data_IF_333324269489
#
_entry.id   IF_333324269489
#
_cell.length_a   1.000
_cell.length_b   1.000
_cell.length_c   1.000
_cell.angle_alpha   90.00
_cell.angle_beta   90.00
_cell.angle_gamma   90.00
#
_symmetry.space_group_name_H-M   'P 1'
#
loop_
_entity.id
_entity.type
_entity.pdbx_description
1 polymer ?
#
# COMPACT_ATOMS: atom_id res chain seq x y z
N UNK A 1 -17.85 1.57 -14.82
CA UNK A 1 -17.78 3.04 -14.09
C UNK A 1 -16.62 3.68 -13.83
N UNK A 2 -16.75 4.82 -13.98
CA UNK A 2 -15.50 5.92 -12.88
C UNK A 2 -15.97 6.07 -11.66
N UNK A 3 -15.28 6.58 -10.44
CA UNK A 3 -15.70 6.92 -9.64
C UNK A 3 -16.25 8.42 -9.55
N UNK A 4 -16.25 9.17 -10.69
CA UNK A 4 -17.33 10.11 -10.39
C UNK A 4 -18.41 9.75 -10.94
N UNK A 5 -18.47 9.00 -12.19
CA UNK A 5 -20.08 8.92 -12.57
C UNK A 5 -20.55 8.15 -11.49
N UNK A 6 -20.13 7.05 -10.45
CA UNK A 6 -20.72 6.78 -9.41
C UNK A 6 -20.89 7.43 -8.24
N UNK A 7 -20.47 8.68 -8.79
CA UNK A 7 -20.45 9.64 -7.47
C UNK A 7 -21.73 10.54 -7.73
N UNK A 8 -21.99 11.17 -9.08
CA UNK A 8 -22.79 11.71 -10.28
C UNK A 8 -23.95 11.63 -9.38
N UNK A 9 -24.29 9.80 -9.07
CA UNK A 9 -25.77 9.24 -9.56
C UNK A 9 -26.38 9.12 -7.75
N UNK A 10 -25.25 9.61 -6.73
CA UNK A 10 -25.33 9.73 -5.49
C UNK A 10 -25.17 10.91 -4.89
N UNK A 11 -24.82 12.03 -5.21
CA UNK A 11 -24.88 13.44 -4.66
C UNK A 11 -24.59 14.25 -5.60
N UNK A 12 -25.35 15.83 -4.68
CA UNK A 12 -25.32 17.10 -5.53
C UNK A 12 -23.73 17.37 -5.38
N UNK A 13 -23.26 17.97 -4.18
CA UNK A 13 -22.57 18.52 -3.87
C UNK A 13 -21.02 17.87 -4.44
N UNK A 14 -19.96 18.91 -4.76
CA UNK A 14 -18.73 19.05 -5.47
C UNK A 14 -17.59 18.37 -4.40
N UNK A 15 -17.93 19.24 -3.07
CA UNK A 15 -16.74 18.83 -1.61
C UNK A 15 -17.16 17.80 -1.26
N UNK A 16 -18.34 16.97 -1.66
CA UNK A 16 -18.46 15.54 -0.95
C UNK A 16 -17.93 14.92 -1.71
N UNK A 17 -18.52 15.20 -3.42
CA UNK A 17 -17.73 14.00 -4.52
C UNK A 17 -16.05 14.34 -3.98
N UNK A 18 -15.61 15.30 -4.02
CA UNK A 18 -13.89 15.01 -4.18
C UNK A 18 -13.57 14.60 -3.09
N UNK A 19 -14.31 14.95 -1.66
CA UNK A 19 -13.42 14.12 -0.65
C UNK A 19 -13.72 12.59 -0.77
N UNK A 20 -14.86 11.94 -1.43
CA UNK A 20 -14.80 10.48 -1.99
C UNK A 20 -14.51 10.20 -2.69
N UNK A 21 -14.17 11.12 -3.88
CA UNK A 21 -13.71 10.72 -4.93
C UNK A 21 -11.68 10.39 -4.70
N UNK A 22 -11.13 10.70 -3.50
CA UNK A 22 -10.19 10.49 -3.24
C UNK A 22 -10.47 8.88 -2.90
N UNK A 23 -11.01 7.95 -2.26
CA UNK A 23 -10.94 6.46 -1.79
C UNK A 23 -11.01 5.93 -3.53
N UNK A 24 -11.86 6.17 -4.59
CA UNK A 24 -11.27 5.74 -5.84
C UNK A 24 -10.04 6.29 -6.62
N UNK A 25 -8.96 6.50 -6.47
CA UNK A 25 -7.84 6.90 -6.72
C UNK A 25 -6.44 6.46 -5.93
N UNK A 26 -6.79 6.29 -4.79
CA UNK A 26 -5.57 5.71 -3.63
C UNK A 26 -4.41 4.77 -4.32
N UNK A 27 -3.42 4.63 -4.54
CA UNK A 27 -2.72 3.68 -5.05
C UNK A 27 -2.89 3.23 -6.80
N UNK A 28 -3.97 4.23 -7.59
CA UNK A 28 -4.18 4.22 -8.63
C UNK A 28 -3.29 4.41 -9.98
N UNK A 29 -3.35 3.88 -10.85
CA UNK A 29 -2.95 5.11 -11.80
C UNK A 29 -3.58 5.15 -13.18
N UNK A 30 -4.70 6.18 -12.45
CA UNK A 30 -5.60 6.81 -12.74
C UNK A 30 -6.22 7.96 -11.70
N UNK A 31 -7.64 9.07 -12.74
CA UNK A 31 -7.39 9.79 -12.33
C UNK A 31 -9.52 9.72 -12.24
N UNK A 32 -10.01 10.73 -11.22
CA UNK A 32 -11.47 9.99 -10.75
C UNK A 32 -12.53 9.40 -11.81
N UNK A 33 -12.11 9.87 -13.35
CA UNK A 33 -13.10 10.28 -14.10
C UNK A 33 -12.19 8.68 -14.86
N UNK A 34 -11.52 7.86 -14.85
CA UNK A 34 -10.74 6.28 -15.54
C UNK A 34 -11.77 5.85 -15.03
N UNK A 35 -11.86 4.76 -15.76
CA UNK A 35 -12.82 3.26 -15.83
C UNK A 35 -12.29 2.24 -14.78
N UNK A 36 -13.00 2.15 -14.08
CA UNK A 36 -12.49 1.17 -13.33
C UNK A 36 -12.33 1.98 -11.46
N UNK A 37 -12.16 2.90 -11.91
CA UNK A 37 -11.70 3.77 -10.21
C UNK A 37 -13.06 3.66 -9.10
N UNK A 38 -14.24 3.13 -9.61
CA UNK A 38 -15.90 2.68 -9.17
C UNK A 38 -15.56 1.49 -8.03
N UNK A 39 -14.51 1.05 -9.17
CA UNK A 39 -14.01 -0.50 -7.70
C UNK A 39 -13.51 -0.22 -6.54
N UNK A 40 -11.99 0.92 -6.94
CA UNK A 40 -10.99 0.94 -5.96
C UNK A 40 -11.82 1.92 -4.84
N UNK A 41 -12.70 2.58 -5.11
CA UNK A 41 -13.94 3.30 -4.39
C UNK A 41 -14.06 2.42 -3.57
N UNK A 42 -15.27 1.20 -3.88
CA UNK A 42 -16.02 0.34 -3.26
C UNK A 42 -14.70 -0.39 -2.71
N UNK A 43 -13.34 -0.50 -2.91
CA UNK A 43 -12.64 -1.39 -2.33
C UNK A 43 -12.34 -0.65 -1.11
N UNK A 44 -11.71 0.61 -0.67
CA UNK A 44 -11.59 1.16 0.03
C UNK A 44 -12.88 1.63 1.31
N UNK A 45 -13.63 1.37 0.84
CA UNK A 45 -15.56 1.41 1.17
C UNK A 45 -15.77 -0.13 2.37
N UNK A 46 -15.51 -0.93 1.46
CA UNK A 46 -15.81 -2.22 2.17
C UNK A 46 -14.99 -2.81 3.41
N UNK A 47 -13.94 -1.78 4.08
CA UNK A 47 -13.00 -2.26 5.23
C UNK A 47 -14.11 -1.86 6.39
N UNK A 48 -13.76 -2.27 7.78
CA UNK A 48 -14.45 -2.42 8.67
C UNK A 48 -13.45 -2.48 9.75
N UNK A 49 -14.17 -1.87 11.56
CA UNK A 49 -13.33 -1.61 12.25
C UNK A 49 -14.59 -1.87 13.67
N UNK A 50 -13.92 -2.82 14.42
CA UNK A 50 -15.41 -2.75 15.34
C UNK A 50 -16.91 -3.19 15.03
N UNK A 51 -16.72 -4.05 13.76
CA UNK A 51 -18.31 -4.61 13.32
C UNK A 51 -19.06 -3.77 12.91
N UNK A 52 -18.06 -2.28 12.51
CA UNK A 52 -18.89 -1.09 12.12
C UNK A 52 -18.25 -1.48 10.37
N UNK A 53 -18.98 -1.30 9.35
CA UNK A 53 -18.47 -1.56 8.20
C UNK A 53 -18.21 0.21 7.75
N UNK A 54 -17.06 0.39 6.43
CA UNK A 54 -16.74 1.95 5.47
C UNK A 54 -15.98 2.54 6.40
N UNK A 55 -15.67 2.03 7.93
CA UNK A 55 -14.59 2.56 8.95
C UNK A 55 -13.37 2.16 8.53
N UNK A 56 -12.16 3.36 8.85
CA UNK A 56 -11.05 2.99 9.49
C UNK A 56 -10.84 3.24 10.51
N UNK A 57 -9.87 2.66 11.58
CA UNK A 57 -9.55 2.76 12.66
C UNK A 57 -7.79 2.74 13.05
N UNK A 58 -7.70 4.07 14.05
CA UNK A 58 -6.34 3.91 14.41
C UNK A 58 -6.04 3.22 15.60
N UNK A 59 -4.60 2.49 15.15
CA UNK A 59 -4.32 1.21 16.21
C UNK A 59 -3.73 2.01 17.47
N UNK A 60 -3.49 1.80 18.90
CA UNK A 60 -2.83 2.25 19.68
C UNK A 60 -1.27 1.73 19.85
N UNK A 61 -0.44 2.23 19.86
CA UNK A 61 0.49 1.91 19.69
C UNK A 61 1.48 2.27 18.19
N UNK A 62 0.36 2.73 17.19
CA UNK A 62 0.65 2.45 15.78
C UNK A 62 0.28 1.53 15.04
N UNK A 63 0.76 1.34 14.01
CA UNK A 63 1.05 -0.15 12.97
C UNK A 63 1.54 -0.87 13.64
N UNK A 64 2.86 -0.20 13.84
CA UNK A 64 4.08 -1.60 14.47
C UNK A 64 3.22 -2.36 15.12
N UNK A 65 2.16 -1.80 16.38
CA UNK A 65 1.48 -2.89 17.32
C UNK A 65 0.76 -4.11 16.68
N UNK A 66 0.58 -3.92 15.48
CA UNK A 66 -0.63 -5.11 14.92
C UNK A 66 0.76 -5.75 14.30
N UNK A 67 1.55 -5.69 13.83
CA UNK A 67 3.13 -6.39 13.18
C UNK A 67 3.07 -7.31 14.98
N UNK A 68 3.67 -6.74 15.53
CA UNK A 68 4.05 -7.13 16.87
C UNK A 68 3.14 -7.86 17.77
N UNK A 69 2.05 -7.85 17.64
CA UNK A 69 0.56 -8.85 18.01
C UNK A 69 0.84 -10.21 17.40
N UNK A 70 0.78 -9.66 16.54
CA UNK A 70 0.83 -11.56 15.16
C UNK A 70 1.65 -11.82 15.21
N UNK A 71 3.56 -11.05 15.35
CA UNK A 71 4.73 -12.28 15.87
C UNK A 71 4.43 -12.90 17.03
N UNK A 72 3.81 -11.74 18.09
CA UNK A 72 3.77 -12.57 19.61
C UNK A 72 3.01 -13.89 19.48
N UNK A 73 1.89 -13.69 19.06
CA UNK A 73 0.71 -14.92 18.57
C UNK A 73 1.20 -16.17 17.77
N UNK A 74 2.00 -15.95 16.76
CA UNK A 74 2.83 -16.51 16.46
C UNK A 74 3.76 -17.89 16.70
N UNK A 75 4.46 -16.68 18.28
CA UNK A 75 5.63 -17.12 18.64
C UNK A 75 5.09 -18.04 19.85
N UNK A 76 3.76 -17.76 20.47
CA UNK A 76 3.23 -18.27 21.34
C UNK A 76 2.78 -19.75 20.98
N UNK A 77 2.55 -20.07 19.53
CA UNK A 77 2.17 -21.25 18.65
C UNK A 77 3.51 -21.69 17.78
N UNK A 78 4.59 -21.63 19.19
CA UNK A 78 6.05 -22.35 18.65
C UNK A 78 6.48 -21.37 17.22
N UNK A 79 6.12 -20.71 16.57
CA UNK A 79 7.02 -20.22 15.27
C UNK A 79 8.26 -19.62 15.65
N UNK A 80 9.32 -19.46 14.84
CA UNK A 80 10.53 -18.90 14.75
C UNK A 80 10.08 -17.49 14.25
N UNK A 81 10.81 -16.57 14.43
CA UNK A 81 10.59 -15.29 13.82
C UNK A 81 12.25 -14.81 13.72
N UNK A 82 13.02 -15.10 12.33
CA UNK A 82 13.75 -14.34 11.93
C UNK A 82 14.15 -12.93 11.56
N UNK A 83 14.83 -11.76 11.84
CA UNK A 83 15.32 -10.71 11.06
C UNK A 83 16.36 -10.38 10.57
N UNK A 84 16.82 -9.89 9.79
CA UNK A 84 17.92 -10.04 9.13
C UNK A 84 18.49 -11.11 8.26
N UNK A 85 17.33 -12.07 7.83
CA UNK A 85 17.56 -13.05 7.09
C UNK A 85 16.50 -13.18 5.66
N UNK A 86 17.11 -12.23 4.67
CA UNK A 86 16.85 -11.94 3.38
C UNK A 86 17.01 -13.34 2.94
N UNK A 87 15.76 -13.84 2.28
CA UNK A 87 15.67 -15.03 1.14
C UNK A 87 16.40 -14.43 -0.14
N UNK A 88 17.37 -15.05 -0.60
CA UNK A 88 17.76 -15.26 -2.47
C UNK A 88 17.09 -15.97 -3.50
N UNK A 89 16.51 -16.72 -2.39
CA UNK A 89 16.41 -18.16 -3.54
C UNK A 89 15.28 -18.91 -2.78
N UNK A 90 13.68 -19.42 -3.52
CA UNK A 90 12.85 -20.47 -3.63
C UNK A 90 13.66 -21.77 -4.18
N UNK A 91 14.35 -22.96 -3.54
CA UNK A 91 14.66 -24.18 -4.29
C UNK A 91 13.71 -24.66 -4.70
N UNK A 92 14.06 -24.97 -5.99
CA UNK A 92 12.60 -25.79 -6.38
C UNK A 92 13.64 -27.71 -6.75
N UNK A 93 12.67 -28.08 -6.70
CA UNK A 93 12.88 -29.93 -7.15
C UNK A 93 11.83 -30.36 -8.10
N UNK A 94 11.58 -30.88 -8.77
CA UNK A 94 10.58 -31.67 -9.58
C UNK A 94 9.53 -30.92 -10.05
N UNK A 95 9.49 -29.59 -9.54
CA UNK A 95 8.11 -28.55 -10.06
C UNK A 95 7.40 -28.25 -8.57
N UNK A 96 8.53 -28.71 -7.12
CA UNK A 96 7.96 -28.74 -5.70
C UNK A 96 8.96 -27.97 -5.12
N UNK A 97 8.48 -27.11 -4.50
CA UNK A 97 9.57 -26.04 -3.62
C UNK A 97 9.97 -27.34 -2.59
N UNK A 98 11.24 -26.52 -2.02
CA UNK A 98 12.00 -27.81 -1.04
C UNK A 98 12.62 -26.83 -0.08
N UNK A 99 11.85 -24.90 -0.07
CA UNK A 99 12.71 -24.55 1.03
C UNK A 99 13.49 -23.24 0.29
N UNK A 100 14.32 -22.57 1.43
CA UNK A 100 14.45 -21.37 0.39
C UNK A 100 16.45 -21.37 1.10
N UNK A 101 16.88 -20.06 0.21
CA UNK A 101 18.69 -19.98 0.58
C UNK A 101 18.23 -18.41 0.83
N UNK A 102 18.65 -18.28 1.68
CA UNK A 102 19.00 -17.06 2.72
C UNK A 102 20.41 -16.40 2.09
N UNK A 103 20.48 -15.20 1.62
CA UNK A 103 21.46 -14.37 1.49
C UNK A 103 23.36 -14.81 2.26
N UNK A 104 22.96 -15.21 3.42
CA UNK A 104 24.45 -15.80 3.58
C UNK A 104 25.06 -17.27 3.70
N UNK A 105 23.63 -17.57 2.50
CA UNK A 105 24.40 -19.29 2.13
C UNK A 105 23.57 -20.47 2.88
N UNK A 106 23.17 -19.88 4.06
CA UNK A 106 22.16 -20.87 4.85
C UNK A 106 21.20 -21.12 3.80
N UNK A 107 20.73 -22.98 3.92
CA UNK A 107 19.40 -23.16 3.22
C UNK A 107 18.69 -23.30 4.62
N UNK A 108 17.29 -22.90 4.50
CA UNK A 108 16.70 -23.92 4.85
C UNK A 108 15.15 -24.47 4.65
N UNK A 109 15.00 -25.79 5.06
CA UNK A 109 14.12 -26.67 4.39
C UNK A 109 13.19 -26.62 4.71
N UNK A 110 12.07 -26.86 3.84
CA UNK A 110 10.83 -26.65 3.99
C UNK A 110 9.80 -27.41 2.75
N UNK A 111 8.93 -28.49 3.16
CA UNK A 111 8.19 -28.57 2.26
C UNK A 111 6.58 -27.68 1.44
N UNK A 112 6.57 -26.88 2.20
CA UNK A 112 5.61 -25.43 2.57
C UNK A 112 6.61 -24.43 2.39
N UNK A 113 6.35 -23.60 1.26
CA UNK A 113 6.51 -22.14 1.38
C UNK A 113 5.48 -20.97 0.85
N UNK A 114 5.41 -19.93 1.93
CA UNK A 114 4.40 -19.30 1.62
C UNK A 114 5.13 -17.70 1.50
N UNK A 115 4.82 -17.02 0.60
CA UNK A 115 5.74 -16.30 0.14
C UNK A 115 4.32 -14.66 -0.05
N UNK A 116 5.05 -14.19 1.30
CA UNK A 116 4.31 -12.85 1.06
C UNK A 116 5.08 -11.51 0.77
N UNK A 117 6.07 -11.71 -0.50
CA UNK A 117 6.17 -11.17 -1.13
C UNK A 117 5.70 -10.26 -2.18
N UNK A 118 5.84 -9.24 -2.88
CA UNK A 118 5.09 -8.93 -4.25
C UNK A 118 5.00 -10.34 -5.24
N UNK A 119 4.52 -9.80 -6.39
CA UNK A 119 4.65 -11.25 -7.27
C UNK A 119 5.89 -11.34 -8.21
N UNK A 120 6.40 -10.45 -8.27
CA UNK A 120 7.68 -9.49 -9.47
C UNK A 120 8.95 -10.34 -8.75
N UNK A 121 9.25 -9.91 -7.18
CA UNK A 121 9.93 -10.61 -6.91
C UNK A 121 10.25 -12.19 -6.24
N UNK A 122 8.83 -12.73 -6.06
CA UNK A 122 8.63 -13.85 -5.97
C UNK A 122 8.97 -15.12 -7.07
N UNK A 123 8.53 -14.69 -8.15
CA UNK A 123 8.63 -15.26 -9.30
C UNK A 123 9.57 -14.89 -10.55
N UNK A 124 9.93 -13.20 -10.30
CA UNK A 124 10.85 -13.28 -10.99
C UNK A 124 12.56 -13.11 -10.39
N UNK A 125 12.55 -13.55 -9.41
CA UNK A 125 13.68 -12.73 -8.30
C UNK A 125 14.42 -13.86 -8.04
N UNK A 126 13.55 -14.85 -6.80
CA UNK A 126 13.89 -15.87 -6.09
C UNK A 126 13.39 -17.06 -6.72
N UNK A 127 13.11 -17.12 -7.96
CA UNK A 127 12.57 -18.48 -8.47
C UNK A 127 13.38 -18.59 -10.24
N UNK A 128 14.09 -19.76 -10.58
CA UNK A 128 14.73 -19.67 -11.98
C UNK A 128 13.42 -19.88 -12.50
N UNK A 129 13.14 -18.68 -13.76
CA UNK A 129 11.87 -19.02 -14.90
C UNK A 129 12.03 -20.11 -15.49
N UNK A 130 12.81 -21.58 -15.43
CA UNK A 130 12.91 -22.31 -16.21
C UNK A 130 11.99 -23.56 -15.11
N UNK A 131 11.71 -23.34 -14.36
CA UNK A 131 10.79 -23.83 -13.10
C UNK A 131 9.32 -23.56 -13.46
N UNK A 132 9.13 -22.44 -13.99
CA UNK A 132 7.74 -21.91 -14.48
C UNK A 132 7.37 -22.10 -15.60
N UNK A 133 5.91 -22.57 -15.90
CA UNK A 133 5.15 -22.15 -17.33
C UNK A 133 5.50 -21.00 -18.13
N UNK A 134 5.83 -20.93 -19.63
CA UNK A 134 6.47 -20.05 -20.59
C UNK A 134 5.09 -19.29 -20.36
N UNK A 135 3.85 -19.60 -20.45
CA UNK A 135 2.44 -18.44 -20.24
C UNK A 135 2.91 -17.89 -19.32
N UNK A 136 3.10 -18.31 -17.97
CA UNK A 136 3.17 -17.79 -16.47
C UNK A 136 4.27 -16.82 -16.54
N UNK A 137 5.16 -17.07 -16.80
CA UNK A 137 6.34 -16.33 -17.20
C UNK A 137 6.22 -15.00 -17.87
N UNK A 138 5.29 -15.19 -18.79
CA UNK A 138 4.78 -14.09 -19.79
C UNK A 138 4.23 -13.11 -19.44
N UNK A 139 3.09 -13.81 -19.12
CA UNK A 139 2.16 -12.70 -17.84
C UNK A 139 2.69 -12.32 -16.81
N UNK A 140 3.57 -12.78 -15.79
CA UNK A 140 4.52 -11.84 -15.08
C UNK A 140 5.55 -10.95 -15.64
N UNK A 141 5.81 -11.23 -16.56
CA UNK A 141 6.38 -9.69 -17.79
C UNK A 141 5.49 -8.51 -17.61
N UNK A 142 4.32 -8.83 -17.61
CA UNK A 142 3.33 -7.86 -18.43
C UNK A 142 2.44 -7.30 -17.04
N UNK A 143 2.99 -8.02 -15.83
CA UNK A 143 2.30 -7.58 -14.76
C UNK A 143 2.59 -6.18 -14.23
N UNK A 144 1.65 -5.42 -13.97
CA UNK A 144 1.54 -3.88 -13.86
C UNK A 144 1.94 -3.79 -12.27
N UNK A 145 2.77 -3.19 -11.76
CA UNK A 145 3.56 -3.19 -10.40
C UNK A 145 4.13 -1.83 -9.93
N UNK A 146 4.36 -0.72 -10.58
CA UNK A 146 4.18 0.62 -10.81
C UNK A 146 3.23 1.41 -9.64
N UNK A 147 3.98 1.60 -8.88
CA UNK A 147 2.65 2.67 -8.04
C UNK A 147 3.11 4.37 -8.09
N UNK A 148 2.41 5.12 -7.44
CA UNK A 148 1.95 6.61 -8.07
C UNK A 148 2.09 7.45 -6.57
N UNK A 149 2.37 6.76 -5.46
CA UNK A 149 2.13 7.04 -4.30
C UNK A 149 2.91 7.69 -3.33
N UNK A 150 3.33 8.48 -2.74
CA UNK A 150 4.46 8.79 -1.89
C UNK A 150 3.43 9.66 -0.05
N UNK A 151 4.75 9.24 0.81
CA UNK A 151 4.48 9.31 1.96
C UNK A 151 5.33 10.36 2.75
N UNK A 152 4.40 11.96 3.01
CA UNK A 152 5.51 12.47 4.25
C UNK A 152 5.23 12.01 5.77
N UNK A 153 6.06 11.98 6.50
CA UNK A 153 5.84 12.11 7.91
C UNK A 153 6.81 13.21 8.08
N UNK A 154 5.77 13.93 8.95
CA UNK A 154 6.16 15.01 9.93
C UNK A 154 5.94 14.87 11.36
N UNK A 155 7.38 15.08 11.90
CA UNK A 155 7.30 15.33 13.72
C UNK A 155 6.83 17.03 13.66
N UNK A 156 6.34 17.27 14.55
CA UNK A 156 5.80 18.96 14.55
C UNK A 156 5.25 18.86 15.54
N UNK A 157 5.89 20.21 16.52
CA UNK A 157 5.91 21.03 18.10
C UNK A 157 4.22 21.61 18.16
N UNK A 158 3.35 21.80 16.78
CA UNK A 158 2.42 22.65 17.13
C UNK A 158 1.84 21.98 16.19
N UNK A 159 -0.09 22.27 16.39
CA UNK A 159 -0.64 21.32 15.23
C UNK A 159 -0.74 22.49 14.15
N UNK A 160 -1.13 22.49 12.57
CA UNK A 160 -1.52 22.97 11.62
C UNK A 160 -2.86 24.03 12.15
N UNK A 161 -3.05 25.01 12.01
CA UNK A 161 -4.25 26.08 11.69
C UNK A 161 -4.69 26.28 10.67
N UNK A 162 -5.75 25.23 10.04
CA UNK A 162 -6.16 25.84 8.94
C UNK A 162 -7.30 26.96 8.68
N UNK A 163 -7.58 27.81 7.77
CA UNK A 163 -8.27 28.70 7.09
C UNK A 163 -9.94 28.50 7.26
N UNK A 164 -10.25 27.28 6.58
CA UNK A 164 -11.11 26.69 6.51
C UNK A 164 -11.97 26.30 7.71
N UNK A 165 -11.82 25.97 9.15
CA UNK A 165 -11.92 25.77 10.22
C UNK A 165 -10.75 26.00 11.18
N UNK A 166 -10.72 27.52 11.48
CA UNK A 166 -9.71 27.75 12.64
C UNK A 166 -9.79 27.24 13.70
N UNK A 167 -8.55 27.28 14.67
CA UNK A 167 -8.74 27.01 16.19
C UNK A 167 -7.82 25.70 16.49
N UNK A 168 -6.85 25.16 17.01
CA UNK A 168 -6.16 24.42 17.46
C UNK A 168 -5.68 24.11 18.72
N UNK A 169 -5.56 23.10 19.12
CA UNK A 169 -6.40 21.56 18.36
C UNK A 169 -8.48 21.55 18.29
N UNK A 170 -8.95 21.24 17.08
CA UNK A 170 -10.38 21.28 16.48
C UNK A 170 -10.38 19.72 16.17
N UNK A 171 -11.79 19.34 16.03
CA UNK A 171 -12.12 18.05 15.83
C UNK A 171 -12.06 17.36 14.42
N UNK A 172 -11.70 18.18 13.24
CA UNK A 172 -10.54 18.15 11.86
C UNK A 172 -9.53 17.66 12.03
N UNK A 173 -8.45 18.07 13.23
CA UNK A 173 -7.27 16.88 13.66
C UNK A 173 -7.27 15.50 14.14
N UNK A 174 -8.53 15.20 14.73
CA UNK A 174 -9.45 14.11 14.64
C UNK A 174 -9.95 13.66 13.72
N UNK A 175 -9.91 13.84 12.37
CA UNK A 175 -10.04 13.30 10.96
C UNK A 175 -9.27 12.94 10.08
N UNK A 176 -9.67 12.38 9.14
CA UNK A 176 -8.49 12.19 7.92
C UNK A 176 -8.79 13.85 6.88
N UNK A 177 -7.94 14.55 6.85
CA UNK A 177 -8.38 15.63 6.11
C UNK A 177 -7.23 15.55 4.59
N UNK A 178 -8.23 16.53 3.84
CA UNK A 178 -7.62 16.65 2.68
C UNK A 178 -7.57 17.83 2.05
N UNK A 179 -6.70 17.99 0.92
CA UNK A 179 -6.43 19.32 0.18
C UNK A 179 -6.57 18.50 -1.16
N UNK A 180 -7.63 18.65 -1.73
CA UNK A 180 -8.47 18.27 -3.00
C UNK A 180 -9.42 19.37 -3.54
N UNK A 181 -9.41 20.55 -3.77
CA UNK A 181 -10.58 21.42 -4.07
C UNK A 181 -12.06 21.20 -4.46
N UNK A 182 -11.68 20.23 -5.74
CA UNK A 182 -12.57 19.87 -6.38
C UNK A 182 -12.55 18.12 -7.22
N UNK A 183 -12.74 17.57 -8.09
CA UNK A 183 -12.97 15.97 -8.43
C UNK A 183 -12.40 16.71 -9.85
N UNK A 184 -12.24 17.50 -9.95
CA UNK A 184 -11.18 18.05 -11.35
C UNK A 184 -9.74 18.22 -11.14
N UNK A 185 -9.38 19.28 -9.41
CA UNK A 185 -8.40 19.20 -9.04
C UNK A 185 -7.54 17.36 -9.14
N UNK A 186 -8.25 16.63 -8.79
CA UNK A 186 -7.94 15.00 -8.96
C UNK A 186 -7.59 14.76 -10.20
N UNK A 187 -8.74 14.62 -11.33
CA UNK A 187 -8.27 14.47 -12.39
C UNK A 187 -6.78 14.86 -12.58
N UNK A 188 -6.87 16.88 -12.98
CA UNK A 188 -5.85 17.20 -13.25
C UNK A 188 -4.17 16.68 -12.58
N UNK A 189 -4.45 16.40 -11.22
CA UNK A 189 -3.16 16.15 -11.19
C UNK A 189 -2.55 14.73 -11.01
N UNK A 190 -3.54 14.21 -11.56
CA UNK A 190 -3.26 12.66 -12.49
C UNK A 190 -2.81 13.01 -13.85
N UNK A 191 -2.81 14.28 -14.69
CA UNK A 191 -2.42 14.55 -15.73
C UNK A 191 -0.64 14.52 -15.60
N UNK A 192 -0.01 15.23 -14.68
CA UNK A 192 1.46 15.21 -14.75
C UNK A 192 1.67 13.95 -14.09
N UNK A 193 1.51 13.17 -13.72
CA UNK A 193 1.85 11.93 -13.26
C UNK A 193 1.65 11.05 -14.67
N UNK A 194 0.80 11.15 -15.43
CA UNK A 194 0.31 9.87 -16.44
C UNK A 194 1.49 10.80 -17.68
N UNK A 195 2.21 11.61 -17.56
CA UNK A 195 3.03 11.75 -18.48
C UNK A 195 4.78 11.74 -17.76
N UNK A 196 4.73 10.98 -16.46
CA UNK A 196 6.13 10.61 -15.94
C UNK A 196 6.55 11.62 -14.80
N UNK A 197 5.97 12.59 -14.26
CA UNK A 197 6.50 14.14 -14.01
C UNK A 197 5.04 14.23 -12.42
N UNK A 198 5.57 13.79 -11.18
CA UNK A 198 5.27 13.96 -9.58
C UNK A 198 4.47 15.43 -10.08
N UNK A 199 3.37 15.55 -9.75
CA UNK A 199 1.87 16.33 -9.85
C UNK A 199 2.61 17.29 -8.70
N UNK A 200 2.09 18.55 -10.12
CA UNK A 200 2.21 20.02 -9.17
C UNK A 200 1.37 20.25 -8.06
N UNK A 201 0.12 19.56 -8.27
CA UNK A 201 -1.13 19.58 -7.41
C UNK A 201 -1.54 18.60 -6.82
N UNK A 202 -0.84 17.79 -5.80
CA UNK A 202 -1.07 16.15 -5.78
C UNK A 202 -2.55 16.08 -4.86
N UNK A 203 -2.90 15.09 -4.96
CA UNK A 203 -4.00 15.09 -3.61
C UNK A 203 -3.30 14.61 -2.72
N UNK A 204 -3.59 15.31 -1.37
CA UNK A 204 -3.27 15.27 -0.10
C UNK A 204 -4.19 15.26 0.84
N UNK A 205 -3.67 13.87 1.60
CA UNK A 205 -4.53 13.39 2.68
C UNK A 205 -3.29 13.18 4.19
N UNK A 206 -4.37 13.68 4.68
CA UNK A 206 -3.52 14.16 6.29
C UNK A 206 -4.49 13.26 6.98
N UNK A 207 -3.58 12.89 8.43
CA UNK A 207 -3.66 12.50 9.63
C UNK A 207 -2.72 12.74 10.92
N UNK A 208 -3.09 12.77 12.16
CA UNK A 208 -2.52 13.37 13.05
C UNK A 208 -2.67 11.96 14.37
N UNK A 209 -2.07 11.33 13.88
CA UNK A 209 -2.46 9.79 14.86
C UNK A 209 -2.62 10.34 16.23
N UNK A 210 -1.42 11.14 17.05
CA UNK A 210 -1.38 11.74 18.15
C UNK A 210 -2.26 12.34 18.91
N UNK A 211 -3.53 12.68 18.15
CA UNK A 211 -4.73 12.94 18.25
C UNK A 211 -5.68 12.36 18.67
N UNK A 212 -5.19 10.47 18.53
CA UNK A 212 -6.04 9.38 18.70
C UNK A 212 -5.02 8.66 20.33
N UNK A 213 -4.00 8.98 19.92
CA UNK A 213 -2.85 7.96 20.86
C UNK A 213 -1.47 8.99 21.28
N UNK A 214 -1.73 9.93 22.18
CA UNK A 214 -0.76 10.77 23.10
C UNK A 214 0.50 9.81 22.58
N UNK A 215 0.41 8.62 23.34
CA UNK A 215 1.76 8.14 23.54
C UNK A 215 3.03 8.00 22.38
N UNK A 216 2.22 8.27 21.15
CA UNK A 216 3.31 8.13 20.09
C UNK A 216 3.64 9.20 19.77
N UNK A 217 4.00 10.31 20.99
CA UNK A 217 4.85 11.50 21.04
C UNK A 217 5.00 11.84 21.95
N UNK A 218 6.12 12.92 22.23
CA UNK A 218 6.69 13.40 23.52
C UNK A 218 5.43 14.48 23.61
N UNK A 219 5.01 15.32 24.82
CA UNK A 219 4.05 16.47 25.49
C UNK A 219 4.40 17.30 24.30
N UNK A 220 3.08 17.58 24.39
CA UNK A 220 3.08 19.08 22.60
C UNK A 220 3.75 19.02 21.36
N UNK A 221 4.02 17.56 21.57
CA UNK A 221 4.71 17.11 20.06
C UNK A 221 3.73 15.98 19.27
N UNK A 222 3.45 16.33 17.95
CA UNK A 222 2.73 15.73 17.08
C UNK A 222 2.96 14.82 16.07
N UNK A 223 2.77 13.98 15.79
CA UNK A 223 3.27 13.35 14.12
C UNK A 223 1.97 13.18 13.14
N UNK A 224 2.22 13.71 12.13
CA UNK A 224 1.18 14.14 11.29
C UNK A 224 2.03 13.55 9.83
N UNK A 225 0.96 12.33 9.25
CA UNK A 225 1.18 11.04 8.64
C UNK A 225 0.28 12.25 7.26
N UNK A 226 1.20 11.98 6.32
CA UNK A 226 0.34 13.36 4.86
C UNK A 226 0.58 11.96 3.77
N UNK A 227 -0.36 11.43 2.99
CA UNK A 227 -0.42 10.46 1.98
C UNK A 227 -0.64 11.18 0.55
N UNK A 228 0.02 10.96 -0.10
CA UNK A 228 0.24 11.79 -1.57
C UNK A 228 0.25 10.50 -2.73
N UNK A 229 -1.08 10.93 -3.79
CA UNK A 229 -0.89 10.48 -4.59
C UNK A 229 -0.73 11.60 -5.89
N UNK A 230 -0.15 10.58 -7.12
CA UNK A 230 0.34 11.27 -8.41
C UNK A 230 2.12 11.28 -8.33
N UNK A 231 2.45 10.59 -7.46
CA UNK A 231 4.17 10.87 -7.46
C UNK A 231 4.31 9.13 -8.40
N UNK A 232 4.52 9.80 -9.66
CA UNK A 232 4.99 8.10 -10.33
C UNK A 232 6.47 7.52 -9.91
N UNK A 233 6.53 6.33 -10.06
CA UNK A 233 7.56 5.61 -9.76
C UNK A 233 8.84 5.81 -10.78
N UNK A 234 8.46 6.01 -12.11
CA UNK A 234 9.07 6.08 -13.03
C UNK A 234 8.99 7.71 -13.79
N UNK A 235 10.07 8.34 -12.87
CA UNK A 235 9.58 9.80 -13.80
C UNK A 235 10.74 9.83 -15.07
N UNK A 236 9.98 10.90 -16.03
CA UNK A 236 10.72 10.77 -17.29
C UNK A 236 11.88 11.58 -17.60
N UNK A 237 12.15 12.86 -16.63
CA UNK A 237 13.18 13.64 -17.14
C UNK A 237 14.17 13.62 -15.87
N UNK A 238 13.83 13.65 -14.57
CA UNK A 238 15.18 12.99 -14.17
C UNK A 238 14.76 11.84 -12.32
N UNK A 239 15.41 11.81 -11.74
CA UNK A 239 15.18 10.92 -10.51
C UNK A 239 14.45 11.22 -9.07
N UNK A 240 13.99 10.41 -8.23
CA UNK A 240 13.48 10.46 -7.38
C UNK A 240 14.42 10.92 -6.17
N UNK A 241 15.82 10.47 -6.01
CA UNK A 241 16.82 11.01 -5.28
C UNK A 241 16.97 12.20 -5.37
N UNK A 242 16.81 12.55 -6.58
CA UNK A 242 17.54 14.63 -7.12
C UNK A 242 15.95 15.38 -6.60
N UNK A 243 14.45 14.67 -6.98
CA UNK A 243 13.30 15.38 -6.66
C UNK A 243 12.01 14.96 -5.36
N UNK A 244 12.74 14.15 -4.37
CA UNK A 244 12.22 13.61 -3.61
C UNK A 244 12.55 14.89 -2.11
N UNK A 245 13.06 15.98 -2.52
CA UNK A 245 13.19 17.44 -1.85
C UNK A 245 12.72 18.61 -2.34
N UNK A 246 13.13 19.04 -3.59
CA UNK A 246 11.97 19.93 -4.22
C UNK A 246 10.32 19.49 -3.96
N UNK A 247 10.45 17.92 -4.18
CA UNK A 247 8.88 17.59 -4.51
C UNK A 247 8.44 17.65 -3.01
N UNK A 248 8.77 17.44 -1.81
CA UNK A 248 8.73 17.66 -0.09
C UNK A 248 8.21 19.02 0.28
N UNK A 249 8.90 19.91 -0.50
CA UNK A 249 8.70 21.22 -0.68
C UNK A 249 7.40 22.05 -1.14
N UNK A 250 7.38 21.68 -2.24
CA UNK A 250 5.80 22.09 -2.84
C UNK A 250 5.14 21.37 -2.07
N UNK A 251 4.57 20.38 -1.46
CA UNK A 251 3.81 19.55 -0.78
C UNK A 251 3.28 20.57 0.38
N UNK A 252 4.77 21.32 0.99
CA UNK A 252 4.72 22.14 2.20
C UNK A 252 4.29 23.70 1.85
N UNK A 253 4.57 23.86 0.76
CA UNK A 253 4.00 25.02 0.33
C UNK A 253 2.64 25.55 -0.04
N UNK A 254 1.98 23.25 -0.58
CA UNK A 254 0.76 23.25 -0.66
C UNK A 254 -0.37 24.03 0.51
N UNK A 255 0.36 22.88 1.50
CA UNK A 255 0.18 22.96 2.75
C UNK A 255 0.13 24.04 3.43
N UNK A 256 0.60 25.48 3.62
CA UNK A 256 0.86 26.36 3.88
C UNK A 256 -0.24 27.13 3.22
N UNK A 257 -0.72 27.04 2.39
CA UNK A 257 -1.37 27.70 1.31
C UNK A 257 -2.86 27.93 1.98
N UNK A 258 -3.02 26.38 2.71
CA UNK A 258 -4.26 26.25 3.53
C UNK A 258 -3.88 26.40 5.05
N UNK A 259 -3.19 26.29 5.34
CA UNK A 259 -2.57 26.68 7.25
C UNK A 259 -1.35 27.18 7.12
N UNK A 260 -1.60 28.63 6.80
CA UNK A 260 -0.48 29.74 7.12
C UNK A 260 0.60 29.18 8.60
N UNK A 261 1.42 29.51 8.13
CA UNK A 261 2.83 29.17 9.35
C UNK A 261 2.62 27.45 9.63
N UNK A 262 2.03 26.35 8.77
CA UNK A 262 2.52 25.42 9.37
C UNK A 262 3.81 25.25 9.22
N UNK A 263 5.24 25.40 8.24
CA UNK A 263 6.34 25.20 8.09
C UNK A 263 6.87 25.67 9.73
N UNK A 264 6.42 26.83 10.51
CA UNK A 264 7.22 26.75 11.54
C UNK A 264 6.94 25.90 12.23
N UNK A 265 6.04 24.76 12.53
CA UNK A 265 5.28 23.91 13.16
C UNK A 265 6.39 23.18 12.98
N UNK A 266 7.00 22.68 11.78
CA UNK A 266 8.14 21.22 11.30
C UNK A 266 9.62 21.33 12.31
N UNK A 267 9.24 20.42 13.18
CA UNK A 267 10.44 19.70 13.66
C UNK A 267 11.33 18.18 12.97
N UNK A 268 10.64 17.89 12.59
CA UNK A 268 11.47 17.10 11.10
C UNK A 268 10.69 16.16 9.99
N UNK A 269 10.93 15.56 8.97
CA UNK A 269 10.12 15.69 7.87
C UNK A 269 11.12 14.10 7.36
N UNK A 270 10.01 13.08 7.26
CA UNK A 270 10.62 11.51 6.38
C UNK A 270 9.94 11.74 5.04
N UNK A 271 10.23 12.03 4.12
CA UNK A 271 9.67 11.99 2.60
C UNK A 271 10.62 9.98 2.49
N UNK A 272 9.03 9.36 1.79
CA UNK A 272 8.85 8.07 1.06
C UNK A 272 8.48 8.15 0.00
N UNK A 273 9.47 7.85 -0.98
CA UNK A 273 9.14 8.23 -2.45
C UNK A 273 8.32 6.78 -2.94
N UNK A 274 8.19 6.11 -3.80
CA UNK A 274 7.81 4.98 -4.55
C UNK A 274 8.95 4.52 -4.56
N UNK A 275 10.27 5.08 -4.80
CA UNK A 275 11.64 4.55 -5.11
C UNK A 275 12.05 3.91 -3.31
N UNK A 276 11.86 5.06 -2.62
CA UNK A 276 12.01 4.72 -1.16
C UNK A 276 11.39 2.69 -0.90
N UNK A 277 9.90 2.91 -0.74
CA UNK A 277 9.49 2.00 -0.99
C UNK A 277 9.59 1.07 -0.95
N UNK A 278 10.06 1.11 -2.44
CA UNK A 278 11.16 -0.28 -3.23
C UNK A 278 12.19 -0.41 -2.29
N UNK A 279 12.75 -0.02 -2.33
CA UNK A 279 14.55 0.24 -1.61
C UNK A 279 14.25 -0.19 0.07
N UNK A 280 13.37 0.39 0.40
CA UNK A 280 13.50 -0.14 2.16
C UNK A 280 12.02 -1.62 2.52
N UNK A 281 11.28 -1.63 1.55
CA UNK A 281 10.21 -2.67 1.97
C UNK A 281 10.40 -3.83 1.09
N UNK A 282 10.95 -3.61 -0.34
CA UNK A 282 11.26 -4.78 -1.21
C UNK A 282 10.00 -4.58 -1.90
N UNK A 283 9.28 -3.69 -2.04
CA UNK A 283 8.01 -3.59 -2.79
C UNK A 283 8.23 -3.42 -3.95
N UNK A 284 8.63 -4.45 -5.03
CA UNK A 284 8.82 -3.66 -6.60
C UNK A 284 8.03 -2.44 -7.20
N UNK A 285 8.00 -1.29 -7.70
CA UNK A 285 7.82 -0.36 -8.05
C UNK A 285 7.33 0.85 -7.32
N UNK A 286 7.20 0.02 -6.11
CA UNK A 286 6.53 1.13 -4.80
C UNK A 286 5.05 0.99 -4.97
N UNK A 287 4.42 -0.20 -5.96
CA UNK A 287 3.05 0.17 -5.30
C UNK A 287 2.43 -0.38 -4.56
N UNK A 288 1.86 0.30 -3.19
CA UNK A 288 1.57 -0.32 -2.07
C UNK A 288 0.50 -1.35 -2.01
N UNK A 289 0.04 -1.87 -3.06
CA UNK A 289 -0.78 -2.89 -3.48
C UNK A 289 -0.23 -4.32 -3.80
N UNK A 290 1.29 -3.98 -4.43
CA UNK A 290 1.88 -5.38 -5.12
C UNK A 290 1.56 -5.51 -6.69
N UNK A 291 1.01 -4.48 -6.89
CA UNK A 291 0.22 -4.68 -8.52
C UNK A 291 -1.11 -3.83 -8.29
N UNK A 292 -0.89 -3.33 -9.77
CA UNK A 292 -2.24 -2.59 -9.75
C UNK A 292 -3.82 -3.37 -9.36
N UNK A 293 -4.78 -2.31 -9.37
CA UNK A 293 -6.08 -2.96 -9.23
C UNK A 293 -6.88 -2.94 -9.91
N UNK A 294 -6.47 -2.52 -11.27
CA UNK A 294 -7.44 -2.35 -12.44
C UNK A 294 -8.08 -4.05 -12.76
N UNK A 295 -9.27 -3.92 -13.41
CA UNK A 295 -10.10 -4.77 -13.60
C UNK A 295 -9.35 -6.26 -14.49
N UNK A 296 -8.52 -5.50 -14.99
CA UNK A 296 -7.50 -6.86 -15.53
C UNK A 296 -6.27 -7.40 -14.87
N UNK A 297 -6.11 -7.13 -13.91
CA UNK A 297 -5.30 -7.80 -12.49
C UNK A 297 -5.84 -8.16 -11.21
N UNK A 298 -7.25 -7.70 -11.37
CA UNK A 298 -7.60 -8.24 -9.75
C UNK A 298 -8.59 -9.48 -10.11
N UNK A 299 -9.75 -9.72 -9.15
CA UNK A 299 -10.23 -11.13 -9.07
C UNK A 299 -9.43 -11.96 -9.26
N UNK A 300 -10.12 -13.18 -9.92
CA UNK A 300 -9.53 -14.59 -11.17
C UNK A 300 -8.06 -14.35 -12.28
N UNK A 301 -7.36 -13.08 -12.03
CA UNK A 301 -6.64 -12.33 -12.52
C UNK A 301 -5.50 -12.55 -12.02
N UNK A 302 -5.81 -12.44 -10.64
CA UNK A 302 -4.67 -11.75 -9.18
C UNK A 302 -3.66 -12.97 -8.86
N UNK A 303 -2.58 -13.29 -8.79
CA UNK A 303 -1.39 -12.21 -9.59
C UNK A 303 -1.55 -12.73 -10.93
N UNK A 304 -1.74 -13.83 -12.01
CA UNK A 304 -1.93 -13.73 -12.90
C UNK A 304 -3.58 -15.22 -13.28
N UNK A 305 -4.24 -14.70 -14.68
CA UNK A 305 -4.80 -15.76 -14.55
C UNK A 305 -4.77 -17.44 -14.86
N UNK A 306 -5.72 -18.40 -14.26
CA UNK A 306 -5.44 -19.66 -13.58
C UNK A 306 -4.45 -19.80 -12.21
N UNK A 307 -4.07 -18.71 -11.80
CA UNK A 307 -3.28 -18.90 -10.54
C UNK A 307 -3.74 -18.21 -9.59
N UNK A 308 -4.80 -17.48 -9.72
CA UNK A 308 -5.33 -16.78 -8.98
C UNK A 308 -6.23 -17.19 -7.87
N UNK A 309 -5.59 -18.67 -7.30
CA UNK A 309 -6.52 -18.96 -5.85
C UNK A 309 -5.29 -19.44 -4.99
N UNK A 310 -3.76 -18.82 -4.55
CA UNK A 310 -3.15 -18.41 -3.71
C UNK A 310 -2.28 -19.82 -4.29
N UNK A 311 -2.74 -20.57 -5.33
CA UNK A 311 -1.04 -21.79 -5.54
C UNK A 311 -0.82 -21.21 -6.84
N UNK A 312 0.62 -21.50 -6.71
CA UNK A 312 1.22 -21.32 -8.11
C UNK A 312 1.81 -22.61 -9.02
N UNK A 313 2.61 -22.44 -9.69
CA UNK A 313 2.42 -23.52 -10.67
C UNK A 313 3.81 -24.43 -10.26
N UNK A 314 4.63 -23.78 -8.84
CA UNK A 314 5.32 -24.63 -8.02
C UNK A 314 4.48 -25.28 -6.99
N UNK A 315 4.41 -26.14 -6.61
CA UNK A 315 3.81 -27.37 -5.77
C UNK A 315 4.10 -27.26 -4.32
N UNK A 316 3.28 -26.75 -3.64
CA UNK A 316 3.82 -26.54 -2.00
C UNK A 316 4.30 -25.15 -1.83
N UNK A 317 4.07 -24.37 -3.02
CA UNK A 317 4.40 -22.48 -3.17
C UNK A 317 3.24 -22.07 -3.56
N UNK A 318 3.08 -21.15 -2.11
CA UNK A 318 2.05 -20.03 -2.17
C UNK A 318 1.94 -18.79 -2.10
N UNK A 319 0.89 -18.05 -3.03
CA UNK A 319 1.53 -16.18 -2.77
C UNK A 319 0.44 -16.29 -1.30
N UNK A 320 0.85 -15.15 -1.00
CA UNK A 320 -0.06 -14.99 0.51
C UNK A 320 0.30 -13.37 0.89
N UNK A 321 0.52 -12.57 0.38
CA UNK A 321 0.53 -11.14 0.06
C UNK A 321 -0.16 -10.09 -0.30
N UNK A 322 0.08 -9.07 -0.53
CA UNK A 322 -1.31 -8.14 -1.31
C UNK A 322 -1.28 -8.28 -2.38
N UNK A 323 -0.43 -9.12 -3.73
CA UNK A 323 0.17 -9.40 -4.87
C UNK A 323 -1.10 -10.23 -5.38
N UNK A 324 -1.50 -11.35 -4.05
CA UNK A 324 -2.51 -12.13 -4.19
C UNK A 324 -4.13 -11.42 -4.20
N UNK A 325 -5.26 -12.14 -4.57
CA UNK A 325 -6.51 -11.83 -4.29
C UNK A 325 -6.93 -11.88 -2.96
N UNK A 326 -7.65 -10.72 -1.83
CA UNK A 326 -8.59 -9.58 -2.20
C UNK A 326 -7.80 -8.33 -2.76
N UNK A 327 -6.42 -8.44 -2.67
CA UNK A 327 -5.76 -7.01 -3.23
C UNK A 327 -5.17 -6.61 -1.68
N UNK A 328 -4.47 -5.52 -1.78
CA UNK A 328 -3.48 -4.91 -0.63
C UNK A 328 -4.49 -4.30 0.64
N UNK A 329 -4.55 -3.17 1.37
CA UNK A 329 -4.66 -2.63 2.61
C UNK A 329 -5.60 -3.92 3.57
N UNK A 330 -4.23 -3.38 4.73
CA UNK A 330 -4.08 -4.31 6.20
C UNK A 330 -5.49 -5.19 6.92
N UNK A 331 -6.11 -5.52 5.45
CA UNK A 331 -6.91 -6.82 6.15
C UNK A 331 -6.33 -7.95 6.29
N UNK A 332 -5.35 -8.31 5.94
CA UNK A 332 -5.11 -9.92 5.96
C UNK A 332 -5.66 -11.29 5.99
N UNK A 333 -6.66 -10.54 5.03
CA UNK A 333 -7.03 -11.57 3.63
C UNK A 333 -6.41 -12.46 3.10
N UNK A 334 -5.48 -12.40 2.35
CA UNK A 334 -4.24 -13.23 1.47
C UNK A 334 -3.86 -14.01 2.08
N UNK A 335 -3.40 -13.48 3.23
CA UNK A 335 -2.50 -14.20 3.93
C UNK A 335 -3.52 -15.56 4.74
N UNK A 336 -4.98 -15.26 5.40
CA UNK A 336 -5.72 -16.36 5.47
C UNK A 336 -6.20 -16.92 4.83
N UNK A 337 -6.59 -16.38 3.30
CA UNK A 337 -7.04 -17.65 2.54
C UNK A 337 -5.85 -18.29 1.89
N UNK A 338 -4.52 -17.88 1.71
CA UNK A 338 -3.17 -18.49 1.47
C UNK A 338 -3.40 -19.73 2.56
N UNK A 339 -3.24 -19.84 3.75
CA UNK A 339 -3.36 -20.54 4.96
C UNK A 339 -4.43 -21.17 4.90
N UNK A 340 -5.74 -20.84 4.52
CA UNK A 340 -6.58 -22.03 4.08
C UNK A 340 -6.53 -22.92 3.06
N UNK A 341 -5.62 -22.64 2.04
CA UNK A 341 -5.50 -23.60 0.46
C UNK A 341 -3.98 -24.80 0.96
N UNK A 342 -3.37 -24.13 1.86
CA UNK A 342 -1.87 -24.68 2.40
C UNK A 342 -2.69 -25.77 3.54
N UNK A 343 -3.50 -25.71 4.05
CA UNK A 343 -4.00 -26.48 5.42
C UNK A 343 -4.92 -27.27 4.08
N UNK A 344 -5.76 -27.46 3.49
CA UNK A 344 -6.24 -28.51 2.46
C UNK A 344 -5.28 -29.25 1.80
N UNK A 345 -4.85 -28.79 0.80
CA UNK A 345 -3.82 -29.38 0.31
C UNK A 345 -2.66 -30.40 0.90
N UNK A 346 -1.93 -30.04 2.17
CA UNK A 346 -1.65 -30.49 3.12
C UNK A 346 -2.62 -32.01 3.85
N UNK A 347 -2.19 -33.05 3.90
CA UNK A 347 -2.67 -34.00 4.50
C UNK A 347 -2.18 -34.11 6.13
N UNK A 348 -2.19 -33.08 6.88
CA UNK A 348 -2.22 -33.04 8.01
C UNK A 348 -2.82 -34.19 8.72
N UNK A 349 -3.85 -34.59 8.42
CA UNK A 349 -4.86 -36.10 9.22
C UNK A 349 -3.94 -37.09 9.65
N UNK A 350 -2.89 -37.25 8.80
CA UNK A 350 -1.83 -38.59 9.25
C UNK A 350 -0.59 -38.13 10.43
N UNK A 351 -1.02 -37.31 11.19
CA UNK A 351 0.38 -37.19 12.27
C UNK A 351 -0.46 -36.82 13.65
N UNK A 352 -1.71 -37.32 14.34
CA UNK A 352 -2.19 -37.39 15.22
C UNK A 352 -2.26 -38.61 15.93
#
# INVERSE_FOLDING_TARGET
QSASDFLDEWFESGEVKATLATDGVIGANGGPHSPGTAYILMHHSMGGVGGKRGLWGFVRGGMGAVSDAIAASARDKGAVVRTNATVTEIRVRGGRARGVTLATGEEVDAPVVASNLDPIVTFGRLLDEKELPVEFIAAMKRFRSEGTSAKINFALDGLPDFTAYPGTPGPHHRATMHICPSVEYIERAWDDAKYGRPSRSPLIEMTVPTMYDPSLAPPGRHIMGVFLQYAPYTLKDETWDRLREPFTERVIDLIEEYAPGFRRHIVDRLTLTPLDLERRFGITGGNIFHGEMSLDQMFVLRPVAGWARYRTPIRGLYLCGSGAHPGGGVMGAPGHNAAREILKDGRWSRFR
#
